data_IF_799322213438
#
_entry.id   IF_799322213438
#
_cell.length_a   1.000
_cell.length_b   1.000
_cell.length_c   1.000
_cell.angle_alpha   90.00
_cell.angle_beta   90.00
_cell.angle_gamma   90.00
#
_symmetry.space_group_name_H-M   'P 1'
#
loop_
_entity.id
_entity.type
_entity.pdbx_description
1 polymer ?
#
# COMPACT_ATOMS: atom_id res chain seq x y z
N UNK A 1 22.12 -17.42 -4.26
CA UNK A 1 20.99 -16.44 -3.75
C UNK A 1 20.16 -16.70 -2.39
N UNK A 2 19.96 -17.00 -1.58
CA UNK A 2 18.96 -17.80 -0.68
C UNK A 2 17.96 -16.68 -0.71
N UNK A 3 17.03 -16.83 -1.64
CA UNK A 3 15.34 -15.83 -1.39
C UNK A 3 14.48 -16.07 0.22
N UNK A 4 14.53 -17.02 0.77
CA UNK A 4 14.05 -17.72 2.03
C UNK A 4 14.59 -17.13 2.62
N UNK A 5 15.75 -17.03 3.55
CA UNK A 5 17.09 -16.28 3.85
C UNK A 5 16.98 -15.00 3.89
N UNK A 6 16.54 -14.29 2.58
CA UNK A 6 16.63 -12.86 2.36
C UNK A 6 15.44 -11.95 2.80
N UNK A 7 14.45 -13.09 2.48
CA UNK A 7 13.04 -12.72 2.66
C UNK A 7 12.36 -12.77 4.23
N UNK A 8 13.29 -13.55 5.05
CA UNK A 8 12.99 -13.62 6.56
C UNK A 8 13.73 -12.45 6.97
N UNK A 9 14.90 -12.17 6.53
CA UNK A 9 15.72 -10.95 7.15
C UNK A 9 15.01 -9.75 7.07
N UNK A 10 14.28 -9.44 5.81
CA UNK A 10 13.82 -8.49 5.70
C UNK A 10 12.54 -7.67 6.46
N UNK A 11 12.00 -8.92 7.10
CA UNK A 11 10.44 -9.64 7.49
C UNK A 11 11.11 -9.26 9.44
N UNK A 12 12.08 -10.19 9.37
CA UNK A 12 12.60 -9.05 10.76
C UNK A 12 12.79 -8.09 11.08
N UNK A 13 13.93 -7.08 10.26
CA UNK A 13 14.01 -5.78 10.03
C UNK A 13 12.42 -5.33 10.06
N UNK A 14 11.63 -5.63 9.48
CA UNK A 14 10.51 -4.79 9.26
C UNK A 14 9.76 -4.54 11.04
N UNK A 15 9.92 -5.81 11.40
CA UNK A 15 9.05 -6.15 12.98
C UNK A 15 9.77 -5.44 13.83
N UNK A 16 11.09 -5.42 13.80
CA UNK A 16 12.28 -4.58 14.61
C UNK A 16 11.74 -3.23 14.60
N UNK A 17 11.40 -2.63 13.27
CA UNK A 17 11.38 -1.09 12.90
C UNK A 17 9.85 -1.21 13.19
N UNK A 18 8.94 -1.79 13.09
CA UNK A 18 7.60 -1.40 13.66
C UNK A 18 7.26 -1.19 14.79
N UNK A 19 7.92 -2.14 15.62
CA UNK A 19 7.86 -1.85 16.81
C UNK A 19 8.50 -0.06 17.64
N UNK A 20 9.78 0.20 17.05
CA UNK A 20 10.07 1.24 17.26
C UNK A 20 9.09 2.51 16.47
N UNK A 21 8.38 2.10 15.73
CA UNK A 21 7.70 3.13 14.94
C UNK A 21 6.33 3.33 15.61
N UNK A 22 6.16 2.27 16.28
CA UNK A 22 4.75 2.45 17.04
C UNK A 22 4.53 3.88 18.35
N UNK A 23 5.83 4.29 18.50
CA UNK A 23 6.16 5.31 19.61
C UNK A 23 6.66 6.44 19.01
N UNK A 24 6.55 6.69 17.84
CA UNK A 24 7.06 7.53 16.83
C UNK A 24 6.01 8.51 17.11
N UNK A 25 6.08 10.21 17.50
CA UNK A 25 5.02 10.71 17.45
C UNK A 25 4.47 11.08 16.59
N UNK A 26 3.03 11.77 16.27
CA UNK A 26 2.87 12.53 14.74
C UNK A 26 3.42 13.24 13.89
N UNK A 27 4.21 13.87 14.66
CA UNK A 27 4.44 15.56 14.18
C UNK A 27 5.72 14.59 13.23
N UNK A 28 6.66 13.44 14.12
CA UNK A 28 7.73 13.09 13.19
C UNK A 28 7.37 12.41 12.36
N UNK A 29 6.28 11.35 12.21
CA UNK A 29 5.45 10.70 11.32
C UNK A 29 4.91 11.26 9.97
N UNK A 30 4.13 12.64 10.11
CA UNK A 30 4.09 13.75 9.64
C UNK A 30 4.95 14.40 8.78
N UNK A 31 6.08 14.59 9.49
CA UNK A 31 7.32 15.64 8.69
C UNK A 31 8.21 14.55 7.82
N UNK A 32 8.12 13.54 8.06
CA UNK A 32 8.38 12.55 7.25
C UNK A 32 7.97 12.08 5.99
N UNK A 33 6.30 12.44 6.05
CA UNK A 33 5.95 12.05 4.77
C UNK A 33 5.53 13.61 4.26
N UNK A 34 5.85 14.51 4.63
CA UNK A 34 6.15 15.75 3.75
C UNK A 34 7.03 16.06 3.14
N UNK A 35 8.46 15.76 3.98
CA UNK A 35 9.84 15.77 3.27
C UNK A 35 9.96 14.36 1.88
N UNK A 36 8.74 13.50 2.12
CA UNK A 36 8.72 11.90 0.91
C UNK A 36 8.01 12.92 -0.13
N UNK A 37 7.44 13.75 0.22
CA UNK A 37 6.14 14.18 -0.96
C UNK A 37 7.23 15.21 -1.88
N UNK A 38 8.07 16.34 -0.98
CA UNK A 38 9.21 16.87 -1.90
C UNK A 38 10.05 16.28 -2.16
N UNK A 39 10.68 15.18 -2.09
CA UNK A 39 11.89 14.59 -2.42
C UNK A 39 11.23 14.06 -3.69
N UNK A 40 10.29 13.31 -3.37
CA UNK A 40 9.58 12.59 -4.92
C UNK A 40 9.39 13.58 -6.07
N UNK A 41 9.16 15.34 -5.85
CA UNK A 41 9.40 15.96 -6.69
C UNK A 41 10.95 16.39 -7.19
N UNK A 42 11.49 16.31 -6.46
CA UNK A 42 12.73 16.86 -6.59
C UNK A 42 13.69 15.39 -7.88
N UNK A 43 13.51 14.37 -7.24
CA UNK A 43 13.71 13.39 -8.24
C UNK A 43 12.92 12.77 -9.13
N UNK A 44 12.37 13.51 -9.73
CA UNK A 44 11.38 13.01 -10.96
C UNK A 44 12.02 12.40 -11.80
N UNK A 45 13.26 13.25 -12.62
CA UNK A 45 13.96 12.95 -13.60
C UNK A 45 14.90 11.14 -13.42
N UNK A 46 14.86 11.22 -12.03
CA UNK A 46 15.91 10.41 -11.89
C UNK A 46 14.40 8.93 -11.85
N UNK A 47 13.63 9.26 -11.02
CA UNK A 47 12.16 8.19 -11.13
C UNK A 47 11.68 7.64 -12.53
N UNK A 48 11.50 9.04 -13.33
CA UNK A 48 11.23 8.75 -14.56
C UNK A 48 12.58 7.86 -15.93
N UNK A 49 13.86 8.23 -15.27
CA UNK A 49 14.75 7.52 -16.06
C UNK A 49 14.85 5.55 -15.27
N UNK A 50 14.45 5.51 -14.26
CA UNK A 50 14.17 3.83 -13.88
C UNK A 50 12.82 3.40 -14.16
N UNK A 51 11.56 4.56 -14.17
CA UNK A 51 10.90 3.63 -14.77
C UNK A 51 10.72 3.65 -16.59
N UNK A 52 11.31 3.93 -17.31
CA UNK A 52 12.04 3.93 -18.49
C UNK A 52 12.39 2.70 -19.06
N UNK A 53 13.15 2.14 -18.06
CA UNK A 53 13.86 0.32 -17.75
C UNK A 53 12.41 -0.31 -17.83
N UNK A 54 11.49 -0.22 -16.89
CA UNK A 54 10.78 -0.49 -17.22
C UNK A 54 9.97 -0.98 -17.88
N UNK A 55 9.51 0.50 -18.24
CA UNK A 55 8.34 0.51 -20.02
C UNK A 55 9.49 -0.04 -20.79
N UNK A 56 10.34 0.12 -21.42
CA UNK A 56 10.84 -0.58 -22.24
C UNK A 56 11.33 -2.39 -22.21
N UNK A 57 11.51 -2.92 -21.40
CA UNK A 57 11.10 -4.12 -20.70
C UNK A 57 9.54 -4.68 -20.76
N UNK A 58 8.61 -3.62 -20.38
CA UNK A 58 7.08 -4.19 -20.43
C UNK A 58 6.98 -4.28 -22.30
N UNK A 59 7.20 -3.71 -23.06
CA UNK A 59 7.04 -3.56 -24.41
C UNK A 59 7.72 -4.45 -24.75
N UNK A 60 8.75 -5.08 -24.74
CA UNK A 60 9.60 -5.93 -25.59
C UNK A 60 8.70 -7.02 -25.10
N UNK A 61 8.03 -6.95 -24.00
CA UNK A 61 7.52 -8.42 -23.35
C UNK A 61 5.79 -8.99 -24.06
N UNK A 62 5.68 -7.36 -24.66
CA UNK A 62 4.31 -7.49 -25.15
C UNK A 62 3.01 -6.79 -24.06
N UNK A 63 3.17 -6.70 -23.36
CA UNK A 63 2.40 -5.84 -22.26
C UNK A 63 1.12 -4.76 -23.05
N UNK A 64 -0.14 -5.55 -22.50
CA UNK A 64 -1.44 -4.59 -23.42
C UNK A 64 -0.86 -2.95 -22.92
N UNK A 65 -1.57 -1.84 -23.83
CA UNK A 65 -1.28 -0.58 -23.58
C UNK A 65 -2.01 -0.20 -22.21
N UNK A 66 -3.16 -0.70 -21.98
CA UNK A 66 -3.73 -0.35 -20.46
C UNK A 66 -2.17 -0.99 -19.35
N UNK A 67 -1.82 -2.14 -19.59
CA UNK A 67 -0.99 -2.21 -18.14
C UNK A 67 0.12 -0.97 -18.54
N UNK A 68 0.92 -1.33 -19.51
CA UNK A 68 1.87 0.30 -19.49
C UNK A 68 1.44 1.39 -18.93
N UNK A 69 0.05 1.84 -19.43
CA UNK A 69 -0.51 3.32 -19.24
C UNK A 69 -0.36 2.91 -17.67
N UNK A 70 -0.48 1.72 -16.37
CA UNK A 70 -0.58 1.60 -15.03
C UNK A 70 0.77 1.67 -14.75
N UNK A 71 1.89 1.41 -15.78
CA UNK A 71 3.36 1.41 -15.12
C UNK A 71 3.72 2.49 -15.45
N UNK A 72 3.37 3.49 -15.85
CA UNK A 72 3.93 4.76 -16.91
C UNK A 72 3.99 5.50 -15.48
N UNK A 73 5.46 5.97 -15.01
CA UNK A 73 5.89 7.36 -13.74
C UNK A 73 5.45 8.70 -14.97
N UNK A 74 4.63 8.96 -15.79
CA UNK A 74 4.73 10.60 -15.48
C UNK A 74 4.18 11.53 -14.44
N UNK A 75 5.04 13.13 -15.16
CA UNK A 75 4.86 13.92 -13.97
C UNK A 75 3.49 14.04 -12.92
N UNK A 76 2.31 13.79 -14.03
CA UNK A 76 1.08 13.97 -13.35
C UNK A 76 0.87 13.04 -12.48
N UNK A 77 1.26 11.68 -13.04
CA UNK A 77 1.64 10.60 -11.46
C UNK A 77 2.80 10.54 -10.35
N UNK A 78 4.20 11.45 -10.60
CA UNK A 78 4.45 11.35 -9.21
C UNK A 78 4.27 13.03 -8.42
N UNK A 79 3.57 13.86 -9.21
CA UNK A 79 2.62 15.00 -8.70
C UNK A 79 1.79 14.50 -7.73
N UNK A 80 1.02 13.22 -8.27
CA UNK A 80 -0.31 12.61 -7.40
C UNK A 80 0.53 11.95 -6.55
N UNK A 81 1.35 11.01 -6.56
CA UNK A 81 2.00 10.40 -5.49
C UNK A 81 2.72 11.55 -3.91
N UNK A 82 3.00 12.39 -4.82
CA UNK A 82 3.46 13.74 -3.44
C UNK A 82 2.02 14.15 -3.00
N UNK A 83 1.13 14.60 -3.86
CA UNK A 83 -0.52 15.24 -3.38
C UNK A 83 -0.47 14.27 -2.44
N UNK A 84 -0.92 12.78 -2.57
CA UNK A 84 -1.35 11.38 -1.62
C UNK A 84 -0.60 11.57 -0.20
N UNK A 85 1.09 11.58 -0.35
CA UNK A 85 1.53 11.77 0.64
C UNK A 85 1.61 13.04 1.58
N UNK A 86 0.96 13.98 1.22
CA UNK A 86 0.73 15.45 2.15
C UNK A 86 -0.42 15.32 2.65
N UNK A 87 -1.67 14.52 1.92
CA UNK A 87 -2.72 14.14 2.01
C UNK A 87 -2.81 13.13 3.55
N UNK A 88 -2.49 12.31 3.55
CA UNK A 88 -1.64 11.43 4.73
C UNK A 88 -1.49 12.38 5.88
N UNK A 89 -0.34 12.96 5.34
CA UNK A 89 -0.17 13.61 6.35
C UNK A 89 -0.64 14.44 7.06
N UNK A 90 -1.74 15.11 6.37
CA UNK A 90 -2.71 16.23 7.14
C UNK A 90 -4.33 14.91 8.07
N UNK A 91 -4.29 13.76 7.35
CA UNK A 91 -5.25 12.78 8.38
C UNK A 91 -4.99 12.75 9.93
N UNK A 92 -5.62 12.93 10.31
CA UNK A 92 -5.91 12.40 12.29
C UNK A 92 -4.81 11.41 12.47
N UNK A 93 -3.86 11.34 13.32
CA UNK A 93 -3.68 9.95 14.08
C UNK A 93 -4.01 9.28 14.45
N UNK A 94 -4.34 7.64 13.72
CA UNK A 94 -5.26 6.61 14.40
C UNK A 94 -4.87 5.96 15.79
N UNK A 95 -3.09 6.31 16.25
CA UNK A 95 -2.45 5.47 17.10
C UNK A 95 -2.45 6.15 18.67
N UNK A 96 -2.52 5.52 19.11
CA UNK A 96 -3.09 5.80 20.91
C UNK A 96 -4.42 6.50 20.89
N UNK A 97 -5.31 6.90 20.06
CA UNK A 97 -6.67 7.29 20.60
C UNK A 97 -7.71 6.21 21.42
N UNK A 98 -8.19 6.66 22.49
CA UNK A 98 -9.15 5.92 23.40
C UNK A 98 -10.02 5.86 23.14
N UNK A 99 -10.94 5.10 22.61
CA UNK A 99 -12.35 4.54 21.91
C UNK A 99 -13.38 4.77 23.39
N UNK A 100 -13.06 3.95 24.46
CA UNK A 100 -13.60 3.66 25.25
C UNK A 100 -12.95 4.03 26.63
N UNK A 101 -13.79 3.86 27.49
CA UNK A 101 -13.00 4.05 29.04
C UNK A 101 -14.36 4.16 30.35
N UNK A 102 -14.46 3.16 31.20
CA UNK A 102 -15.19 2.88 31.97
C UNK A 102 -14.38 2.33 33.81
N UNK A 103 -15.67 2.61 34.42
CA UNK A 103 -14.66 2.07 35.78
C UNK A 103 -16.09 0.95 35.90
N UNK A 104 -15.10 -0.03 36.52
CA UNK A 104 -15.65 -1.47 37.25
C UNK A 104 -16.22 -1.57 38.17
N UNK A 105 -17.01 -2.15 39.15
CA UNK A 105 -17.77 -2.17 40.29
C UNK A 105 -16.79 -2.56 41.48
N UNK A 106 -15.55 -2.74 40.67
CA UNK A 106 -15.00 -3.30 42.13
C UNK A 106 -13.38 -1.76 41.75
N UNK A 107 -13.69 -0.52 41.12
CA UNK A 107 -13.13 0.39 41.21
C UNK A 107 -11.70 0.92 40.08
N UNK A 108 -11.70 -0.30 39.23
CA UNK A 108 -10.79 -0.70 38.34
C UNK A 108 -11.26 -0.05 36.93
N UNK A 109 -10.28 0.83 36.53
CA UNK A 109 -10.27 1.36 35.19
C UNK A 109 -10.00 0.93 34.10
N UNK A 110 -11.07 0.69 33.25
CA UNK A 110 -10.89 -0.19 31.91
C UNK A 110 -10.49 0.86 30.66
N UNK A 111 -10.14 0.58 30.03
CA UNK A 111 -9.63 1.63 28.73
C UNK A 111 -9.78 0.91 27.35
N UNK A 112 -9.87 1.06 26.24
CA UNK A 112 -9.85 0.68 25.00
C UNK A 112 -8.63 1.27 24.16
N UNK A 113 -7.77 1.18 23.43
CA UNK A 113 -6.85 2.35 23.06
C UNK A 113 -6.71 1.43 21.76
N UNK A 114 -6.51 2.46 20.57
CA UNK A 114 -6.00 1.90 19.30
C UNK A 114 -4.46 1.71 18.87
N UNK A 115 -4.35 0.74 18.55
CA UNK A 115 -2.20 0.27 18.69
C UNK A 115 -2.16 0.24 17.33
N UNK A 116 -0.92 0.02 16.44
CA UNK A 116 -0.98 -0.45 15.12
C UNK A 116 -1.09 -1.69 14.64
N UNK A 117 -1.14 -2.70 13.86
CA UNK A 117 -1.00 -3.83 14.03
C UNK A 117 -0.09 -4.34 14.20
N UNK A 118 1.17 -4.13 13.15
CA UNK A 118 2.54 -4.13 13.87
C UNK A 118 3.41 -4.11 12.30
N UNK A 119 3.35 -5.07 11.12
CA UNK A 119 4.14 -5.23 9.93
C UNK A 119 2.87 -5.83 8.62
N UNK A 120 2.67 -5.17 8.14
CA UNK A 120 1.80 -4.77 6.44
C UNK A 120 2.64 -5.79 5.53
N UNK A 121 2.12 -7.03 4.88
CA UNK A 121 2.83 -7.09 4.00
C UNK A 121 1.91 -6.58 2.45
N UNK A 122 2.29 -5.98 1.76
CA UNK A 122 1.58 -5.54 0.45
C UNK A 122 1.79 -6.05 -0.94
N UNK A 123 1.61 -7.14 -1.61
CA UNK A 123 1.77 -7.23 -2.71
C UNK A 123 0.96 -7.01 -3.73
N UNK A 124 1.76 -6.29 -4.68
CA UNK A 124 0.67 -5.66 -5.91
C UNK A 124 1.44 -6.08 -7.08
N UNK A 125 0.42 -5.71 -8.31
CA UNK A 125 1.15 -5.59 -9.29
C UNK A 125 2.02 -4.41 -10.29
N UNK A 126 1.36 -4.49 -11.40
CA UNK A 126 2.19 -3.26 -12.38
C UNK A 126 2.11 -2.14 -12.02
N UNK A 127 2.22 -1.68 -10.66
CA UNK A 127 1.57 0.05 -10.52
C UNK A 127 2.47 0.53 -9.69
N UNK A 128 3.75 1.29 -10.27
CA UNK A 128 4.47 1.87 -9.10
C UNK A 128 4.26 2.67 -7.75
N UNK A 129 2.85 3.40 -8.19
CA UNK A 129 2.44 4.57 -7.37
C UNK A 129 1.82 3.48 -5.94
N UNK A 130 1.96 2.69 -6.12
CA UNK A 130 1.04 1.81 -4.73
C UNK A 130 2.66 1.65 -3.84
N UNK A 131 3.41 1.95 -4.41
CA UNK A 131 4.87 1.48 -3.29
C UNK A 131 4.77 2.78 -2.69
N UNK A 132 4.28 4.22 -3.19
CA UNK A 132 4.15 5.30 -2.08
C UNK A 132 2.50 5.11 -1.02
N UNK A 133 1.84 5.01 -2.04
CA UNK A 133 0.80 4.77 -1.25
C UNK A 133 0.16 4.30 0.13
N UNK A 134 1.03 3.65 -0.05
CA UNK A 134 1.26 1.54 0.58
C UNK A 134 2.03 1.92 2.02
N UNK A 135 3.09 2.76 1.87
CA UNK A 135 4.24 3.54 2.72
C UNK A 135 3.14 3.99 3.40
N UNK A 136 2.91 5.08 2.79
CA UNK A 136 2.40 6.47 3.40
C UNK A 136 1.77 6.48 4.64
N UNK A 137 0.05 5.86 4.14
CA UNK A 137 -0.56 4.84 4.90
C UNK A 137 -0.17 4.01 6.38
N UNK A 138 0.62 3.35 6.06
CA UNK A 138 1.26 2.21 6.70
C UNK A 138 2.24 3.23 7.97
N UNK A 139 3.30 4.10 7.35
CA UNK A 139 3.69 4.95 8.30
C UNK A 139 3.08 5.77 9.36
N UNK A 140 1.74 6.43 8.79
CA UNK A 140 0.64 7.29 9.10
C UNK A 140 0.65 6.47 10.58
N UNK A 141 0.00 5.42 10.41
CA UNK A 141 -0.84 4.27 11.39
C UNK A 141 0.24 4.06 11.99
N UNK A 142 1.33 4.39 12.21
CA UNK A 142 2.53 3.26 12.94
C UNK A 142 2.71 2.19 12.42
N UNK A 143 2.81 1.26 11.03
CA UNK A 143 2.86 -0.29 10.93
C UNK A 143 3.97 0.04 10.00
N UNK A 144 4.89 -0.81 10.30
CA UNK A 144 6.08 -1.13 9.49
C UNK A 144 5.21 -1.71 7.80
N UNK A 145 5.95 -2.09 6.71
CA UNK A 145 5.40 -2.13 5.62
C UNK A 145 6.63 -3.16 4.61
N UNK A 146 6.25 -4.02 4.00
CA UNK A 146 7.04 -4.77 3.33
C UNK A 146 6.10 -5.11 1.99
N UNK A 147 6.73 -4.24 1.10
CA UNK A 147 6.53 -4.07 -0.61
C UNK A 147 6.77 -5.34 -1.71
N UNK A 148 5.88 -6.11 -1.87
CA UNK A 148 6.31 -6.69 -3.26
C UNK A 148 5.65 -6.39 -4.43
N UNK A 149 6.26 -5.73 -5.35
CA UNK A 149 5.34 -5.11 -6.82
C UNK A 149 5.80 -6.33 -7.64
N UNK A 150 5.13 -5.72 -8.73
CA UNK A 150 4.83 -6.75 -9.88
C UNK A 150 5.98 -6.64 -10.78
N UNK A 151 6.88 -7.71 -11.32
CA UNK A 151 8.02 -7.53 -12.13
C UNK A 151 8.18 -7.08 -13.03
N UNK A 152 7.34 -6.37 -13.37
CA UNK A 152 7.23 -5.28 -14.65
C UNK A 152 7.62 -3.87 -14.02
N UNK A 153 7.43 -3.63 -12.72
CA UNK A 153 7.68 -2.38 -11.92
C UNK A 153 9.03 -1.97 -11.32
N UNK A 154 9.74 -3.11 -11.32
CA UNK A 154 10.90 -3.38 -10.46
C UNK A 154 12.25 -2.44 -10.32
N UNK A 155 12.29 -1.46 -11.02
CA UNK A 155 13.52 -0.63 -11.28
C UNK A 155 12.66 0.72 -10.41
N UNK A 156 11.21 0.99 -10.94
CA UNK A 156 10.13 2.39 -10.44
C UNK A 156 10.04 1.89 -9.14
N UNK A 157 10.02 0.57 -8.48
CA UNK A 157 9.04 0.55 -7.01
C UNK A 157 10.42 0.42 -6.18
N UNK A 158 12.15 -0.03 -6.48
CA UNK A 158 13.38 0.25 -6.13
C UNK A 158 13.71 1.44 -5.75
N UNK A 159 14.06 2.45 -6.96
CA UNK A 159 14.00 3.76 -7.13
C UNK A 159 12.75 4.46 -6.05
N UNK A 160 11.92 4.48 -6.13
CA UNK A 160 10.41 4.80 -5.14
C UNK A 160 11.14 4.42 -3.69
N UNK A 161 11.04 3.36 -3.55
CA UNK A 161 11.78 2.52 -1.97
C UNK A 161 12.78 3.06 -1.54
N UNK A 162 13.99 3.26 -2.54
CA UNK A 162 14.90 3.91 -2.01
C UNK A 162 15.06 5.22 -0.87
N UNK A 163 14.18 5.95 -2.19
CA UNK A 163 13.83 7.56 -1.63
C UNK A 163 13.35 7.90 -0.50
N UNK A 164 12.07 6.94 -0.26
CA UNK A 164 11.50 7.36 0.92
C UNK A 164 12.08 6.21 2.12
N UNK A 165 13.21 5.39 1.93
CA UNK A 165 14.21 5.28 2.54
C UNK A 165 15.27 6.18 3.39
N UNK A 166 15.55 6.88 2.83
CA UNK A 166 16.36 8.19 2.61
C UNK A 166 15.81 9.09 3.11
N UNK A 167 15.01 9.87 2.99
CA UNK A 167 14.10 10.32 4.16
C UNK A 167 13.83 10.12 5.02
N UNK A 168 13.64 8.63 5.69
CA UNK A 168 13.30 7.87 6.70
C UNK A 168 15.13 8.32 7.77
N UNK A 169 16.02 8.02 6.63
CA UNK A 169 17.04 8.06 7.37
C UNK A 169 17.47 9.54 7.93
N UNK A 170 17.28 10.39 6.81
CA UNK A 170 17.31 11.80 7.15
C UNK A 170 16.69 12.30 8.78
N UNK A 171 15.44 11.83 8.56
CA UNK A 171 14.15 12.04 10.01
C UNK A 171 14.63 11.32 10.88
N UNK A 172 15.69 10.46 11.09
CA UNK A 172 16.11 9.65 12.58
C UNK A 172 14.79 8.66 12.74
N UNK A 173 14.26 7.91 11.38
CA UNK A 173 13.30 7.10 11.55
C UNK A 173 14.12 5.66 11.12
N UNK A 174 13.57 4.65 11.71
CA UNK A 174 14.13 3.30 11.51
C UNK A 174 13.78 2.86 9.59
N UNK A 175 15.01 3.51 9.04
CA UNK A 175 14.66 3.19 7.28
C UNK A 175 14.67 1.67 7.03
N UNK A 176 14.19 0.40 7.92
CA UNK A 176 13.63 -0.88 7.90
C UNK A 176 12.13 -0.95 7.89
N UNK A 177 11.55 0.46 8.35
CA UNK A 177 9.67 0.44 8.07
C UNK A 177 8.96 0.27 6.87
N UNK A 178 10.26 0.24 5.75
CA UNK A 178 9.57 0.39 4.46
C UNK A 178 10.78 -0.32 3.98
N UNK A 179 10.52 -1.67 4.07
CA UNK A 179 10.81 -3.25 3.53
C UNK A 179 10.63 -3.36 1.79
N UNK A 180 11.90 -3.43 1.29
CA UNK A 180 11.03 -3.75 -0.63
C UNK A 180 11.79 -5.17 -0.69
N UNK A 181 10.95 -5.96 -1.72
CA UNK A 181 11.43 -7.49 -2.12
C UNK A 181 12.73 -7.00 -3.57
N UNK A 182 13.82 -7.13 -3.31
CA UNK A 182 14.69 -6.56 -4.15
C UNK A 182 14.42 -7.06 -5.33
N UNK A 183 14.03 -8.73 -5.99
CA UNK A 183 13.97 -9.54 -6.61
C UNK A 183 12.74 -9.80 -7.32
N UNK A 184 12.53 -10.90 -8.04
CA UNK A 184 10.70 -10.74 -8.79
C UNK A 184 11.11 -12.03 -8.46
N UNK A 185 11.72 -12.83 -8.26
CA UNK A 185 10.89 -14.49 -8.19
C UNK A 185 9.62 -15.22 -7.36
N UNK A 186 8.98 -15.41 -8.00
CA UNK A 186 7.50 -16.10 -7.38
C UNK A 186 8.12 -16.73 -6.18
N UNK A 187 9.19 -17.20 -5.80
CA UNK A 187 9.52 -17.85 -4.15
C UNK A 187 9.23 -16.99 -3.43
N UNK A 188 9.90 -15.47 -3.54
CA UNK A 188 9.45 -14.62 -2.98
C UNK A 188 8.35 -14.40 -2.23
N UNK A 189 7.57 -14.84 -2.73
CA UNK A 189 5.80 -14.17 -2.36
C UNK A 189 5.51 -15.43 -1.48
N UNK A 190 5.80 -17.00 -2.21
CA UNK A 190 5.33 -18.05 -1.27
C UNK A 190 6.04 -18.01 0.14
N UNK A 191 7.58 -17.66 0.39
CA UNK A 191 7.97 -17.07 1.40
C UNK A 191 7.58 -16.40 2.40
N UNK A 192 6.86 -15.12 2.14
CA UNK A 192 6.41 -13.90 3.10
C UNK A 192 5.13 -14.25 2.89
N UNK A 193 4.36 -15.06 2.64
CA UNK A 193 3.20 -15.28 3.08
C UNK A 193 3.01 -16.83 4.40
N UNK A 194 4.08 -16.95 4.66
CA UNK A 194 4.59 -18.09 5.51
C UNK A 194 5.24 -17.50 7.15
N UNK A 195 5.71 -16.19 6.60
CA UNK A 195 6.21 -15.82 7.84
C UNK A 195 5.05 -14.92 9.34
N UNK A 196 4.43 -15.71 9.37
CA UNK A 196 3.34 -14.77 10.44
C UNK A 196 3.72 -14.66 12.11
N UNK A 197 5.01 -15.22 12.18
CA UNK A 197 6.00 -14.74 12.61
C UNK A 197 6.43 -13.30 12.88
N UNK A 198 6.20 -12.99 11.84
CA UNK A 198 6.90 -11.64 11.55
C UNK A 198 6.12 -10.43 10.90
N UNK A 199 4.47 -11.28 10.35
CA UNK A 199 3.62 -10.31 9.33
C UNK A 199 2.46 -10.27 10.22
N UNK A 200 1.90 -9.24 10.32
CA UNK A 200 0.72 -9.53 11.35
C UNK A 200 -0.59 -9.52 9.74
N UNK A 201 -0.41 -8.90 8.89
CA UNK A 201 -1.28 -8.96 7.59
C UNK A 201 -0.95 -8.58 6.68
N UNK A 202 -1.70 -9.11 5.43
CA UNK A 202 -1.11 -8.96 3.92
C UNK A 202 -2.47 -8.06 3.74
N UNK A 203 -2.46 -7.66 2.11
CA UNK A 203 -2.89 -6.77 2.20
C UNK A 203 -2.84 -7.35 -0.26
N UNK A 204 -3.54 -8.16 -0.28
CA UNK A 204 -3.08 -8.31 -2.16
C UNK A 204 -3.46 -7.16 -3.03
N UNK A 205 -3.49 -6.26 -3.56
CA UNK A 205 -3.81 -4.76 -4.00
C UNK A 205 -3.40 -5.57 -5.97
N UNK A 206 -4.19 -6.23 -6.87
CA UNK A 206 -4.23 -6.48 -8.06
C UNK A 206 -5.42 -7.32 -8.67
N UNK A 207 -4.98 -8.11 -9.76
CA UNK A 207 -6.45 -8.83 -9.97
C UNK A 207 -6.70 -9.74 -9.48
N UNK A 208 -8.11 -10.30 -9.75
CA UNK A 208 -8.70 -11.59 -8.95
C UNK A 208 -7.47 -12.63 -8.93
N UNK A 209 -6.86 -13.38 -9.70
CA UNK A 209 -6.29 -14.53 -9.76
C UNK A 209 -5.19 -13.98 -8.52
N UNK A 210 -4.35 -13.09 -8.65
CA UNK A 210 -3.31 -12.41 -7.81
C UNK A 210 -4.01 -12.68 -6.04
N UNK A 211 -5.23 -12.50 -5.92
CA UNK A 211 -5.95 -12.19 -4.61
C UNK A 211 -6.18 -13.63 -4.27
N UNK A 212 -6.87 -14.48 -5.41
CA UNK A 212 -7.13 -15.89 -4.71
C UNK A 212 -5.81 -16.77 -4.68
N UNK A 213 -4.42 -16.11 -4.67
CA UNK A 213 -3.40 -16.66 -5.34
C UNK A 213 -3.21 -16.64 -3.58
N UNK A 214 -2.68 -15.44 -3.33
CA UNK A 214 -2.32 -15.20 -1.88
C UNK A 214 -3.18 -15.71 -0.96
N UNK A 215 -5.21 -15.80 -1.24
CA UNK A 215 -5.41 -15.84 -0.01
C UNK A 215 -5.06 -17.71 0.00
N UNK A 216 -5.03 -18.53 -0.84
CA UNK A 216 -4.86 -20.27 -0.86
C UNK A 216 -3.38 -20.11 -0.26
N UNK A 217 -2.60 -19.50 -0.26
CA UNK A 217 -1.24 -19.88 0.37
C UNK A 217 -0.84 -19.54 1.46
N UNK A 218 -1.95 -18.20 1.91
CA UNK A 218 -1.12 -17.48 3.16
C UNK A 218 -1.70 -18.32 4.38
N UNK A 219 -0.44 -18.02 5.20
CA UNK A 219 -0.93 -18.43 6.76
C UNK A 219 -1.61 -17.14 7.77
N UNK A 220 -0.77 -15.88 7.11
CA UNK A 220 -1.07 -14.82 7.59
C UNK A 220 -2.68 -14.09 7.17
N UNK A 221 -3.64 -13.32 8.45
CA UNK A 221 -4.79 -13.17 8.11
C UNK A 221 -4.72 -12.24 6.70
N UNK A 222 -5.43 -11.61 6.18
CA UNK A 222 -5.46 -11.17 4.44
C UNK A 222 -6.55 -10.21 4.80
N UNK A 223 -6.41 -8.82 4.43
CA UNK A 223 -7.67 -8.03 3.93
C UNK A 223 -7.35 -7.33 2.86
N UNK A 224 -8.85 -8.17 1.73
CA UNK A 224 -9.28 -7.70 0.61
C UNK A 224 -10.24 -7.86 0.50
N UNK A 225 -10.62 -7.51 -0.72
CA UNK A 225 -11.87 -7.40 -1.68
C UNK A 225 -11.69 -8.52 -2.68
N UNK A 226 -13.04 -9.32 -2.68
CA UNK A 226 -12.73 -10.14 -4.30
C UNK A 226 -13.53 -9.45 -5.56
N UNK A 227 -13.91 -10.38 -6.20
CA UNK A 227 -14.96 -9.43 -7.40
C UNK A 227 -16.10 -8.59 -6.78
N UNK A 228 -15.97 -6.92 -6.72
CA UNK A 228 -17.02 -6.40 -7.15
C UNK A 228 -18.10 -6.51 -8.24
N UNK A 229 -19.02 -7.21 -7.19
CA UNK A 229 -20.01 -7.39 -8.46
C UNK A 229 -21.42 -6.67 -7.90
N UNK A 230 -21.43 -5.06 -8.22
CA UNK A 230 -22.57 -4.18 -7.77
C UNK A 230 -23.97 -3.74 -8.59
N UNK A 231 -24.76 -4.12 -7.63
CA UNK A 231 -26.11 -4.02 -8.61
C UNK A 231 -26.92 -2.57 -7.70
N UNK A 232 -27.60 -2.25 -8.71
CA UNK A 232 -28.99 -1.10 -8.70
C UNK A 232 -29.72 -1.95 -8.26
N UNK A 233 -30.64 -1.74 -7.84
CA UNK A 233 -32.01 -2.00 -7.92
C UNK A 233 -33.04 -0.37 -8.17
N UNK A 234 -33.75 -0.56 -8.79
CA UNK A 234 -34.60 0.60 -9.58
C UNK A 234 -36.02 0.57 -8.76
N UNK A 235 -36.53 0.73 -7.43
CA UNK A 235 -38.28 0.09 -7.09
C UNK A 235 -39.06 1.21 -8.18
N UNK A 236 -40.10 0.38 -8.12
CA UNK A 236 -41.21 0.42 -9.25
C UNK A 236 -41.50 2.38 -8.39
N UNK A 237 -41.45 2.17 -6.99
CA UNK A 237 -42.09 4.17 -6.67
C UNK A 237 -40.64 4.77 -6.85
N UNK A 238 -39.73 4.56 -7.98
CA UNK A 238 -38.49 6.02 -7.96
C UNK A 238 -38.26 7.18 -9.06
N UNK A 239 -38.18 7.53 -8.68
CA UNK A 239 -38.04 8.43 -9.68
C UNK A 239 -37.00 7.83 -10.62
N UNK A 240 -37.62 7.57 -12.01
CA UNK A 240 -36.78 6.99 -13.17
C UNK A 240 -35.81 8.11 -14.01
N UNK A 241 -35.97 9.40 -13.79
CA UNK A 241 -35.23 11.00 -14.15
C UNK A 241 -33.76 10.17 -12.76
N UNK A 242 -33.91 10.19 -11.82
CA UNK A 242 -32.74 9.82 -11.04
C UNK A 242 -32.10 8.50 -11.09
N UNK A 243 -32.93 7.56 -11.75
CA UNK A 243 -32.69 6.96 -11.60
C UNK A 243 -31.86 5.96 -12.57
N UNK A 244 -32.08 6.85 -13.61
CA UNK A 244 -31.40 6.64 -15.56
C UNK A 244 -30.10 7.44 -15.06
N UNK A 245 -29.77 8.58 -14.08
CA UNK A 245 -28.48 9.73 -13.57
C UNK A 245 -27.65 8.67 -13.20
N UNK A 246 -28.17 7.99 -11.81
CA UNK A 246 -27.23 7.22 -10.90
C UNK A 246 -26.84 5.83 -12.04
N UNK A 247 -27.91 5.08 -12.43
CA UNK A 247 -27.29 4.36 -13.00
C UNK A 247 -26.13 3.99 -14.48
N UNK A 248 -26.34 5.57 -15.31
CA UNK A 248 -25.38 6.03 -15.38
C UNK A 248 -24.11 5.68 -15.03
N UNK A 249 -23.78 6.92 -14.23
CA UNK A 249 -22.70 7.25 -13.56
C UNK A 249 -22.15 6.26 -13.07
N UNK A 250 -23.00 4.73 -12.05
CA UNK A 250 -22.04 4.45 -11.68
C UNK A 250 -21.73 3.31 -12.51
N UNK A 251 -22.34 2.91 -14.01
CA UNK A 251 -21.47 2.32 -15.18
C UNK A 251 -20.62 3.11 -15.53
N UNK A 252 -20.68 3.88 -16.24
CA UNK A 252 -19.30 4.50 -17.24
C UNK A 252 -18.70 5.66 -17.03
N UNK A 253 -19.19 5.71 -15.55
CA UNK A 253 -17.53 7.16 -14.94
C UNK A 253 -16.52 6.82 -15.21
N UNK A 254 -15.95 4.97 -14.68
CA UNK A 254 -14.82 4.21 -14.77
C UNK A 254 -15.17 2.52 -14.85
N UNK A 255 -15.47 2.52 -15.93
CA UNK A 255 -16.05 0.83 -16.04
C UNK A 255 -15.01 -0.12 -15.32
N UNK A 256 -13.71 0.36 -15.38
CA UNK A 256 -12.48 -1.08 -14.86
C UNK A 256 -12.14 -1.11 -13.68
N UNK A 257 -13.20 -0.36 -12.57
CA UNK A 257 -12.45 -0.22 -11.14
C UNK A 257 -13.62 -1.07 -10.66
N UNK A 258 -13.95 -2.07 -9.61
CA UNK A 258 -14.27 -3.14 -8.79
C UNK A 258 -15.88 -2.42 -8.23
N UNK A 259 -16.20 -1.10 -8.26
CA UNK A 259 -17.31 -0.53 -7.73
C UNK A 259 -18.06 -0.37 -8.87
N UNK A 260 -18.27 -0.54 -10.34
CA UNK A 260 -18.71 -0.27 -11.42
C UNK A 260 -20.17 -0.85 -11.07
N UNK A 261 -21.23 -0.52 -11.40
CA UNK A 261 -22.12 -1.29 -11.87
C UNK A 261 -22.45 -2.56 -12.75
N UNK A 262 -22.42 -3.59 -11.94
CA UNK A 262 -22.69 -4.96 -13.08
C UNK A 262 -24.38 -5.03 -14.28
#
# INVERSE_FOLDING_TARGET
>A
MDIAREVKEIARKARSAGLTLSRISTEKKNRALLVMADRLLEERDYLKGENEKDLSTAQRAGLSRAMIDRLTLSDKVIEAMAAGLREVAHLPDPVGKVVAMWRRPNGLLVGRMRIPLGVIGIIYESRPNVTVDAAALCLKSGNAVILRGGSEAIHSNLAIGRLLREVLKEENLPTEAIGLIPFTDREAVKVLLTLEEYIDVIIPRGGEELIRAVVNQSKIPVIKHYKGVCHIFVDAEADFAMAERICFNAKVQRPGVCNAME
#
